data_IF_341849198428
#
_entry.id   IF_341849198428
#
_cell.length_a   1.000
_cell.length_b   1.000
_cell.length_c   1.000
_cell.angle_alpha   90.00
_cell.angle_beta   90.00
_cell.angle_gamma   90.00
#
_symmetry.space_group_name_H-M   'P 1'
#
loop_
_entity.id
_entity.type
_entity.pdbx_description
1 polymer ?
#
# COMPACT_ATOMS: atom_id res chain seq x y z
N UNK A 1 6.96 -10.56 29.27
CA UNK A 1 8.31 -10.85 29.99
C UNK A 1 9.32 -10.48 28.65
N UNK A 2 9.58 -9.12 28.57
CA UNK A 2 10.55 -8.91 27.52
C UNK A 2 11.75 -9.11 27.99
N UNK A 3 12.12 -9.97 27.59
CA UNK A 3 14.01 -10.14 27.74
C UNK A 3 14.59 -9.11 26.24
N UNK A 4 15.68 -8.19 27.49
CA UNK A 4 16.59 -7.41 26.43
C UNK A 4 17.70 -7.89 25.99
N UNK A 5 17.76 -8.26 24.50
CA UNK A 5 18.98 -8.68 23.92
C UNK A 5 19.79 -7.86 23.99
N UNK A 6 20.94 -8.36 24.83
CA UNK A 6 22.17 -7.44 25.04
C UNK A 6 23.00 -7.92 24.05
N UNK A 7 23.40 -6.91 23.54
CA UNK A 7 24.15 -7.08 22.96
C UNK A 7 25.85 -6.76 23.10
N UNK A 8 26.47 -7.47 23.48
CA UNK A 8 28.04 -6.98 24.22
C UNK A 8 28.81 -7.11 23.59
N UNK A 9 29.13 -7.84 22.33
CA UNK A 9 30.45 -6.82 21.67
C UNK A 9 30.01 -6.52 20.33
N UNK A 10 29.51 -5.42 20.28
CA UNK A 10 29.53 -3.96 19.19
C UNK A 10 31.09 -3.27 19.10
N UNK A 11 31.91 -3.07 18.28
CA UNK A 11 33.17 -2.26 18.11
C UNK A 11 33.08 -1.01 18.72
N UNK A 12 34.33 -0.81 19.30
CA UNK A 12 34.33 0.46 19.81
C UNK A 12 34.22 1.87 18.45
N UNK A 13 34.07 1.43 17.70
CA UNK A 13 34.15 2.36 16.11
C UNK A 13 32.83 3.05 16.22
N UNK A 14 31.99 1.81 16.27
CA UNK A 14 30.49 2.24 16.53
C UNK A 14 29.82 3.33 17.26
N UNK A 15 30.42 3.24 18.68
CA UNK A 15 30.33 4.01 19.54
C UNK A 15 29.94 5.54 19.80
N UNK A 16 31.18 6.07 18.51
CA UNK A 16 31.57 6.99 18.24
C UNK A 16 30.38 7.60 17.13
N UNK A 17 30.08 6.51 15.69
CA UNK A 17 29.18 6.87 14.94
C UNK A 17 28.09 7.13 15.52
N UNK A 18 27.30 6.45 16.65
CA UNK A 18 26.19 6.67 17.06
C UNK A 18 25.91 8.11 17.89
N UNK A 19 27.01 8.28 18.73
CA UNK A 19 26.80 9.26 19.45
C UNK A 19 26.88 10.71 18.35
N UNK A 20 27.07 11.10 17.05
CA UNK A 20 27.46 12.02 15.76
C UNK A 20 25.55 11.68 14.92
N UNK A 21 25.23 10.17 15.05
CA UNK A 21 23.84 9.90 14.27
C UNK A 21 22.70 10.77 15.14
N UNK A 22 22.19 11.26 14.33
CA UNK A 22 20.85 12.18 14.62
C UNK A 22 19.73 11.17 14.86
N UNK A 23 19.83 11.24 16.51
CA UNK A 23 18.25 9.90 16.69
C UNK A 23 16.96 10.55 15.60
N UNK A 24 16.32 9.12 14.85
CA UNK A 24 15.35 9.41 14.42
C UNK A 24 14.53 8.56 14.86
N UNK A 25 13.26 9.65 15.41
CA UNK A 25 11.91 9.28 15.94
C UNK A 25 11.66 7.41 15.07
N UNK A 26 11.16 6.55 15.69
CA UNK A 26 10.28 5.34 14.75
C UNK A 26 9.16 6.41 13.97
N UNK A 27 9.46 6.37 13.04
CA UNK A 27 8.32 7.51 11.92
C UNK A 27 7.81 6.49 11.20
N UNK A 28 7.16 4.92 11.66
CA UNK A 28 6.84 3.94 10.88
C UNK A 28 5.50 3.79 11.55
N UNK A 29 4.14 4.47 11.28
CA UNK A 29 2.62 4.12 11.69
C UNK A 29 2.81 2.56 11.78
N UNK A 30 1.78 2.20 12.83
CA UNK A 30 1.53 1.05 13.19
C UNK A 30 1.18 -0.21 11.91
N UNK A 31 0.83 -1.34 11.53
CA UNK A 31 0.86 -1.60 10.73
C UNK A 31 -0.82 -1.67 10.46
N UNK A 32 -1.65 -1.36 11.36
CA UNK A 32 -3.16 -1.10 11.51
C UNK A 32 -3.27 0.23 10.45
N UNK A 33 -2.73 1.32 10.81
CA UNK A 33 -2.21 2.79 10.15
C UNK A 33 -2.00 2.49 8.37
N UNK A 34 -0.89 1.64 8.50
CA UNK A 34 -0.49 1.57 7.21
C UNK A 34 -1.72 1.07 6.37
N UNK A 35 -2.14 0.13 6.39
CA UNK A 35 -3.44 -0.25 5.98
C UNK A 35 -4.71 1.02 5.41
N UNK A 36 -4.26 1.37 4.37
CA UNK A 36 -5.43 2.76 3.80
C UNK A 36 -6.33 1.90 3.38
N UNK A 37 -7.20 1.89 3.95
CA UNK A 37 -8.40 1.36 4.18
C UNK A 37 -9.66 2.25 3.17
N UNK A 38 -9.67 2.42 1.77
CA UNK A 38 -10.51 3.10 0.70
C UNK A 38 -12.20 2.93 1.17
N UNK A 39 -12.86 4.20 1.72
CA UNK A 39 -14.20 3.43 1.58
C UNK A 39 -14.84 2.85 0.44
N UNK A 40 -15.73 2.41 0.53
CA UNK A 40 -16.39 1.54 -0.59
C UNK A 40 -17.67 1.56 -0.52
N UNK A 41 -18.41 2.62 -1.91
CA UNK A 41 -19.68 3.00 -1.98
C UNK A 41 -20.15 1.81 -3.23
N UNK A 42 -21.34 1.15 -3.05
CA UNK A 42 -21.84 0.12 -4.48
C UNK A 42 -23.08 0.97 -5.35
N UNK A 43 -22.52 1.10 -6.20
CA UNK A 43 -23.29 1.98 -7.21
C UNK A 43 -23.54 0.48 -8.36
N UNK A 44 -25.35 0.74 -8.99
CA UNK A 44 -25.35 -0.54 -9.86
C UNK A 44 -25.20 0.75 -11.23
N UNK A 45 -24.19 -0.26 -12.14
CA UNK A 45 -23.76 0.49 -13.14
C UNK A 45 -24.11 -0.49 -14.18
N UNK A 46 -24.96 -0.55 -15.67
CA UNK A 46 -24.66 -1.04 -16.95
C UNK A 46 -23.71 -0.94 -17.84
N UNK A 47 -22.23 -1.97 -17.83
CA UNK A 47 -21.03 -2.17 -18.89
C UNK A 47 -21.56 -2.86 -20.07
N UNK A 48 -20.92 -2.22 -21.21
CA UNK A 48 -20.37 -3.00 -22.04
C UNK A 48 -20.33 -4.21 -21.95
N UNK A 49 -21.11 -5.86 -22.54
CA UNK A 49 -20.33 -6.98 -22.63
C UNK A 49 -19.06 -6.97 -23.15
N UNK A 50 -18.49 -6.75 -24.27
CA UNK A 50 -17.01 -6.77 -24.53
C UNK A 50 -15.92 -6.19 -23.18
N UNK A 51 -16.31 -5.28 -22.68
CA UNK A 51 -15.37 -4.13 -21.66
C UNK A 51 -15.49 -5.36 -20.46
N UNK A 52 -16.24 -5.90 -19.96
CA UNK A 52 -16.28 -6.86 -19.08
C UNK A 52 -16.02 -8.35 -19.24
N UNK A 53 -15.84 -8.87 -20.66
CA UNK A 53 -15.26 -9.71 -20.88
C UNK A 53 -13.78 -9.85 -21.10
N UNK A 54 -13.18 -8.41 -21.53
CA UNK A 54 -11.81 -8.50 -20.97
C UNK A 54 -11.04 -8.33 -19.63
N UNK A 55 -12.30 -7.81 -19.00
CA UNK A 55 -11.55 -7.55 -17.62
C UNK A 55 -11.70 -9.22 -16.90
N UNK A 56 -12.71 -10.12 -17.08
CA UNK A 56 -13.32 -11.20 -16.66
C UNK A 56 -11.33 -12.09 -17.60
N UNK A 57 -11.18 -11.91 -18.47
CA UNK A 57 -9.73 -12.92 -19.07
C UNK A 57 -8.65 -12.10 -18.56
N UNK A 58 -8.47 -11.12 -18.15
CA UNK A 58 -7.30 -10.37 -17.40
C UNK A 58 -7.14 -11.08 -16.12
N UNK A 59 -8.57 -11.06 -15.54
CA UNK A 59 -8.76 -11.08 -13.80
C UNK A 59 -8.17 -12.17 -13.71
N UNK A 60 -8.83 -14.07 -14.85
CA UNK A 60 -8.16 -15.29 -14.76
C UNK A 60 -6.60 -15.33 -15.11
N UNK A 61 -5.91 -14.29 -15.91
CA UNK A 61 -4.75 -14.39 -15.48
C UNK A 61 -4.20 -13.88 -13.88
N UNK A 62 -4.34 -13.05 -13.61
CA UNK A 62 -3.84 -12.06 -12.40
C UNK A 62 -4.09 -13.07 -11.18
N UNK A 63 -4.71 -13.63 -11.19
CA UNK A 63 -6.26 -14.12 -9.80
C UNK A 63 -6.16 -13.37 -8.89
N UNK A 64 -7.15 -12.34 -9.70
CA UNK A 64 -7.95 -11.34 -9.26
C UNK A 64 -9.17 -11.36 -9.14
N UNK A 65 -10.13 -10.40 -8.57
CA UNK A 65 -11.36 -10.38 -9.19
C UNK A 65 -11.51 -8.99 -10.48
N UNK A 66 -12.37 -9.66 -11.14
CA UNK A 66 -12.32 -8.79 -12.44
C UNK A 66 -13.17 -7.17 -11.85
N UNK A 67 -13.97 -7.47 -10.72
CA UNK A 67 -14.44 -5.89 -10.47
C UNK A 67 -13.48 -5.19 -9.60
N UNK A 68 -11.94 -5.36 -9.26
CA UNK A 68 -11.24 -4.69 -8.33
C UNK A 68 -10.13 -4.34 -9.64
N UNK A 69 -10.37 -4.89 -10.98
CA UNK A 69 -9.78 -3.76 -11.70
C UNK A 69 -10.60 -3.01 -12.28
N UNK A 70 -11.78 -2.98 -12.39
CA UNK A 70 -12.79 -2.32 -12.99
C UNK A 70 -12.71 -0.94 -12.21
N UNK A 71 -12.87 -1.34 -10.79
CA UNK A 71 -12.49 -0.27 -9.83
C UNK A 71 -11.08 0.66 -9.73
N UNK A 72 -10.04 0.37 -10.32
CA UNK A 72 -8.75 0.40 -10.44
C UNK A 72 -8.62 1.51 -11.80
N UNK A 73 -9.17 0.79 -12.43
CA UNK A 73 -9.66 1.69 -14.14
C UNK A 73 -10.10 3.23 -13.67
N UNK A 74 -11.30 3.06 -13.52
CA UNK A 74 -12.05 3.87 -12.43
C UNK A 74 -11.44 5.12 -11.20
N UNK A 75 -10.53 4.58 -10.13
CA UNK A 75 -9.67 5.50 -9.74
C UNK A 75 -8.56 5.77 -10.39
N UNK A 76 -7.79 5.35 -11.49
CA UNK A 76 -7.07 5.93 -11.91
C UNK A 76 -7.30 7.04 -13.31
N UNK A 77 -8.57 6.65 -13.64
CA UNK A 77 -9.17 8.48 -14.38
C UNK A 77 -9.33 9.10 -13.50
N UNK A 78 -9.89 9.05 -12.35
CA UNK A 78 -10.21 10.28 -11.32
C UNK A 78 -9.06 11.07 -11.13
N UNK A 79 -8.26 10.00 -11.09
CA UNK A 79 -6.79 10.74 -10.48
C UNK A 79 -6.08 11.57 -11.44
N UNK A 80 -6.06 10.79 -13.09
CA UNK A 80 -6.09 11.85 -14.16
C UNK A 80 -6.50 12.91 -14.06
N UNK A 81 -7.92 13.17 -14.04
CA UNK A 81 -8.29 14.12 -14.44
C UNK A 81 -9.48 15.08 -13.00
N UNK A 82 -8.91 14.72 -12.14
CA UNK A 82 -8.98 15.27 -10.46
C UNK A 82 -8.25 16.73 -10.25
N UNK A 83 -6.96 16.43 -10.81
CA UNK A 83 -6.04 17.64 -11.03
C UNK A 83 -6.26 18.77 -12.12
N UNK A 84 -7.46 18.66 -12.49
CA UNK A 84 -7.51 19.42 -14.01
C UNK A 84 -8.70 20.24 -13.30
N UNK A 85 -9.50 20.37 -11.75
CA UNK A 85 -10.52 20.76 -11.73
C UNK A 85 -9.94 21.88 -10.53
#
# INVERSE_FOLDING_TARGET
>A
MNKKTVYSDAPDDLGEVLLKGKKVDDFLPPPDQLVRRVPKVKVTITLNQQSVEFFKKSAKKNKVKYQTMINEVLDKYVEKYSDTL
#
